data_IF_336077922493
#
_entry.id   IF_336077922493
#
_cell.length_a   1.000
_cell.length_b   1.000
_cell.length_c   1.000
_cell.angle_alpha   90.00
_cell.angle_beta   90.00
_cell.angle_gamma   90.00
#
_symmetry.space_group_name_H-M   'P 1'
#
loop_
_entity.id
_entity.type
_entity.pdbx_description
1 polymer ?
#
# COMPACT_ATOMS: atom_id res chain seq x y z
N UNK A 1 13.93 -0.57 -32.70
CA UNK A 1 14.55 -1.12 -31.81
C UNK A 1 13.40 -0.47 -30.82
N UNK A 2 11.88 -0.77 -30.80
CA UNK A 2 11.85 -0.61 -29.50
C UNK A 2 11.52 -0.29 -28.23
N UNK A 3 12.05 0.64 -27.19
CA UNK A 3 12.75 0.66 -26.15
C UNK A 3 11.40 0.06 -25.38
N UNK A 4 11.35 -0.55 -24.80
CA UNK A 4 9.93 -1.55 -23.60
C UNK A 4 9.32 -0.53 -22.96
N UNK A 5 8.63 0.28 -23.47
CA UNK A 5 7.94 1.51 -22.35
C UNK A 5 7.69 0.97 -20.87
N UNK A 6 7.72 0.84 -19.38
CA UNK A 6 7.52 0.97 -18.67
C UNK A 6 6.71 1.68 -17.76
N UNK A 7 5.32 1.14 -17.28
CA UNK A 7 4.40 1.91 -16.98
C UNK A 7 5.08 2.72 -15.47
N UNK A 8 4.87 4.19 -15.40
CA UNK A 8 4.43 4.27 -14.06
C UNK A 8 3.01 4.83 -13.79
N UNK A 9 2.50 4.16 -12.43
CA UNK A 9 1.20 3.76 -12.14
C UNK A 9 0.87 4.83 -11.09
N UNK A 10 0.11 5.47 -11.08
CA UNK A 10 -0.51 6.35 -9.64
C UNK A 10 -2.03 5.77 -9.20
N UNK A 11 -1.69 5.46 -7.78
CA UNK A 11 -2.65 5.32 -7.33
C UNK A 11 -3.01 6.19 -6.37
N UNK A 12 -5.02 6.39 -6.08
CA UNK A 12 -5.03 8.02 -5.54
C UNK A 12 -6.08 7.41 -4.49
N UNK A 13 -5.96 6.89 -3.05
CA UNK A 13 -6.95 6.75 -2.05
C UNK A 13 -6.90 7.24 -1.01
N UNK A 14 -7.61 8.63 -0.97
CA UNK A 14 -8.13 9.61 0.43
C UNK A 14 -8.44 9.06 1.43
N UNK A 15 -9.42 8.26 1.61
CA UNK A 15 -10.29 7.68 2.61
C UNK A 15 -9.24 6.77 3.66
N UNK A 16 -9.77 6.64 5.13
CA UNK A 16 -9.37 5.77 6.11
C UNK A 16 -7.59 6.35 6.22
N UNK A 17 -7.20 5.51 7.17
CA UNK A 17 -5.35 5.61 7.67
C UNK A 17 -4.44 4.70 6.56
N UNK A 18 -3.82 5.54 5.78
CA UNK A 18 -2.74 4.37 5.28
C UNK A 18 -1.73 4.29 5.60
N UNK A 19 -0.80 3.89 5.68
CA UNK A 19 0.50 3.32 5.77
C UNK A 19 1.34 2.32 5.65
N UNK A 20 2.41 1.86 5.06
CA UNK A 20 3.16 0.72 5.07
C UNK A 20 3.18 -0.45 5.61
N UNK A 21 3.74 -0.03 6.55
CA UNK A 21 3.64 -1.40 7.73
C UNK A 21 2.89 -1.03 9.07
N UNK A 22 2.76 -1.56 10.09
CA UNK A 22 1.60 -1.83 11.17
C UNK A 22 0.05 -1.08 10.61
N UNK A 23 -0.02 -0.93 10.19
CA UNK A 23 -1.66 -0.39 9.89
C UNK A 23 -2.75 -0.59 11.08
N UNK A 24 -3.54 0.35 11.41
CA UNK A 24 -4.29 0.42 12.25
C UNK A 24 -5.67 -0.02 11.75
N UNK A 25 -5.69 -1.05 11.24
CA UNK A 25 -6.44 -2.24 10.80
C UNK A 25 -7.48 -2.05 12.27
N UNK A 26 -8.79 -1.73 11.70
CA UNK A 26 -10.44 -1.46 13.02
C UNK A 26 -10.60 -0.40 13.72
N UNK A 27 -9.86 0.60 13.25
CA UNK A 27 -9.98 1.89 14.34
C UNK A 27 -10.96 2.47 13.72
N UNK A 28 -11.71 2.61 12.98
CA UNK A 28 -12.19 3.31 12.08
C UNK A 28 -13.20 2.42 10.73
N UNK A 29 -14.19 2.92 10.46
CA UNK A 29 -15.03 2.08 9.01
C UNK A 29 -13.64 2.38 7.72
N UNK A 30 -13.42 3.54 7.70
CA UNK A 30 -12.83 3.67 6.70
C UNK A 30 -11.35 3.25 6.39
N UNK A 31 -10.66 2.41 7.61
CA UNK A 31 -9.37 1.64 8.06
C UNK A 31 -9.57 -0.19 8.52
N UNK A 32 -10.06 -0.66 7.18
CA UNK A 32 -10.18 -2.10 7.26
C UNK A 32 -9.66 -2.61 6.18
N UNK A 33 -10.22 -3.81 5.68
CA UNK A 33 -9.74 -4.62 4.32
C UNK A 33 -9.48 -3.67 2.82
N UNK A 34 -9.94 -2.54 2.64
CA UNK A 34 -10.00 -1.73 1.70
C UNK A 34 -8.34 -0.75 1.77
N UNK A 35 -8.19 -0.68 3.05
CA UNK A 35 -6.93 0.23 3.04
C UNK A 35 -5.51 -1.03 3.04
N UNK A 36 -5.84 -2.13 3.77
CA UNK A 36 -5.26 -3.61 3.16
C UNK A 36 -4.66 -3.83 2.03
N UNK A 37 -6.06 -3.98 1.32
CA UNK A 37 -5.71 -3.94 -0.24
C UNK A 37 -4.95 -3.02 -1.29
N UNK A 38 -5.41 -1.89 -0.74
CA UNK A 38 -4.73 -1.02 -1.57
C UNK A 38 -2.77 -1.05 -1.84
N UNK A 39 -2.80 -0.99 -0.50
CA UNK A 39 -1.28 -1.39 -0.01
C UNK A 39 -0.47 -2.73 -0.71
N UNK A 40 -1.21 -3.68 -0.78
CA UNK A 40 -1.23 -4.72 -0.98
C UNK A 40 -1.21 -5.20 -2.89
N UNK A 41 -2.19 -4.25 -3.44
CA UNK A 41 -1.79 -3.58 -4.58
C UNK A 41 -1.32 -3.07 -5.31
N UNK A 42 -0.49 -1.76 -4.54
CA UNK A 42 0.68 -1.18 -4.68
C UNK A 42 1.91 -1.77 -4.84
N UNK A 43 2.08 -2.59 -3.99
CA UNK A 43 3.23 -3.60 -3.92
C UNK A 43 3.26 -4.70 -4.93
N UNK A 44 2.03 -5.43 -5.43
CA UNK A 44 2.00 -6.43 -6.08
C UNK A 44 2.34 -5.37 -7.61
N UNK A 45 1.90 -4.65 -8.14
CA UNK A 45 1.64 -3.85 -9.13
C UNK A 45 3.25 -3.15 -9.64
N UNK A 46 4.13 -2.55 -8.14
CA UNK A 46 5.37 -2.63 -8.22
C UNK A 46 6.57 -3.47 -8.90
N UNK A 47 6.16 -5.04 -8.47
CA UNK A 47 6.77 -5.74 -8.40
C UNK A 47 6.39 -6.59 -10.29
N UNK A 48 5.43 -6.24 -10.81
CA UNK A 48 5.49 -6.83 -12.19
C UNK A 48 6.39 -6.01 -12.78
N UNK A 49 6.55 -7.18 -13.83
CA UNK A 49 7.00 -6.73 -15.53
C UNK A 49 6.71 -5.95 -16.62
N UNK A 50 7.80 -4.90 -16.13
CA UNK A 50 7.23 -3.90 -17.34
C UNK A 50 6.87 -2.39 -16.43
N UNK A 51 6.29 -2.70 -15.19
CA UNK A 51 6.62 -1.14 -14.18
C UNK A 51 7.45 -0.49 -13.74
N UNK A 52 7.48 0.72 -14.04
CA UNK A 52 8.52 0.91 -13.77
C UNK A 52 8.39 1.75 -12.05
N UNK A 53 7.69 2.43 -11.78
CA UNK A 53 6.75 2.78 -10.59
C UNK A 53 5.91 3.10 -10.30
N UNK A 54 5.31 2.82 -8.71
CA UNK A 54 3.47 2.99 -8.23
C UNK A 54 4.05 3.82 -7.26
N UNK A 55 3.02 5.03 -7.28
CA UNK A 55 3.22 5.89 -6.10
C UNK A 55 1.32 5.14 -5.88
N UNK A 56 1.44 5.34 -4.55
CA UNK A 56 0.18 5.33 -3.66
C UNK A 56 0.02 6.87 -3.36
N UNK A 57 -0.77 7.34 -3.50
CA UNK A 57 -1.64 8.92 -3.06
C UNK A 57 -2.42 8.96 -1.83
N UNK A 58 -2.31 9.44 -0.71
CA UNK A 58 -2.97 9.05 0.47
C UNK A 58 -3.70 10.54 1.07
N UNK A 59 -4.80 10.80 1.92
CA UNK A 59 -4.50 12.09 2.91
C UNK A 59 -2.78 11.93 3.61
N UNK A 60 -2.26 13.08 3.79
CA UNK A 60 -1.23 13.07 5.01
C UNK A 60 -1.93 13.58 5.88
N UNK A 61 -2.13 13.57 7.21
CA UNK A 61 -2.66 13.33 8.35
C UNK A 61 -2.02 13.76 9.67
N UNK A 62 -1.83 15.11 9.89
CA UNK A 62 -0.98 15.62 11.02
C UNK A 62 -1.93 16.16 12.40
N UNK A 63 -2.41 15.04 13.01
CA UNK A 63 -3.37 14.82 14.23
C UNK A 63 -2.57 14.17 15.57
N UNK A 64 -3.06 14.73 16.69
CA UNK A 64 -2.02 14.07 17.94
C UNK A 64 -2.46 12.76 18.41
N UNK A 65 -3.93 12.20 17.84
CA UNK A 65 -4.82 10.96 18.01
C UNK A 65 -4.28 9.83 17.02
N UNK A 66 -3.20 10.24 16.09
CA UNK A 66 -2.76 8.95 15.17
C UNK A 66 -1.53 9.05 15.18
N UNK A 67 -0.79 7.87 14.79
CA UNK A 67 0.50 7.68 15.06
C UNK A 67 1.24 8.67 14.20
N UNK A 68 2.48 9.39 15.18
CA UNK A 68 2.54 10.22 13.94
C UNK A 68 3.47 10.25 12.41
N UNK A 69 3.87 8.64 11.93
CA UNK A 69 4.28 8.69 10.59
C UNK A 69 3.23 8.43 9.53
N UNK A 70 2.38 9.35 10.08
CA UNK A 70 1.00 9.47 8.63
C UNK A 70 0.82 11.02 8.66
N UNK A 71 1.97 12.04 9.13
CA UNK A 71 2.54 13.27 9.11
C UNK A 71 3.68 13.21 8.19
N UNK A 72 4.16 12.13 7.41
CA UNK A 72 5.33 11.79 6.77
C UNK A 72 4.91 11.98 5.46
N UNK A 73 5.56 13.02 4.37
CA UNK A 73 5.02 13.44 3.44
C UNK A 73 5.30 12.12 2.25
N UNK A 74 6.12 11.27 2.45
CA UNK A 74 6.36 9.87 1.39
C UNK A 74 7.18 8.82 2.41
N UNK A 75 6.42 7.44 2.19
CA UNK A 75 7.07 6.61 2.88
C UNK A 75 7.52 5.04 1.40
N UNK A 76 8.76 4.47 1.46
CA UNK A 76 8.70 3.93 0.73
C UNK A 76 7.97 2.14 0.79
N UNK A 77 7.17 1.64 0.24
CA UNK A 77 6.25 0.43 0.22
C UNK A 77 7.59 -0.43 0.30
N UNK A 78 7.92 -1.42 1.17
CA UNK A 78 8.42 -2.80 1.30
C UNK A 78 7.93 -3.52 0.36
N UNK A 79 8.68 -4.28 -0.50
CA UNK A 79 8.43 -5.55 -1.70
C UNK A 79 7.25 -6.41 -0.84
N UNK A 80 6.43 -7.44 -1.33
CA UNK A 80 5.58 -8.42 -0.63
C UNK A 80 7.19 -8.77 -0.34
N UNK A 81 7.15 -9.47 1.41
CA UNK A 81 8.06 -10.47 1.72
C UNK A 81 7.52 -11.71 0.88
N UNK A 82 8.17 -12.53 -0.30
CA UNK A 82 7.92 -13.77 -0.43
C UNK A 82 7.22 -14.86 0.78
N UNK A 83 7.57 -14.65 1.87
CA UNK A 83 7.32 -15.56 2.89
C UNK A 83 6.07 -16.18 3.76
N UNK A 84 5.21 -14.82 3.07
CA UNK A 84 3.72 -14.85 3.63
C UNK A 84 2.65 -15.73 3.01
N UNK A 85 2.72 -15.99 1.74
CA UNK A 85 1.89 -16.64 1.22
C UNK A 85 1.22 -18.33 1.35
N UNK A 86 1.87 -18.90 2.48
CA UNK A 86 1.96 -20.19 2.99
C UNK A 86 0.95 -20.33 3.83
N UNK A 87 0.37 -19.47 4.94
CA UNK A 87 -0.53 -19.57 5.56
C UNK A 87 -1.80 -19.54 5.69
N UNK A 88 -2.43 -19.09 4.10
CA UNK A 88 -4.01 -19.86 3.60
C UNK A 88 -4.18 -21.34 3.60
N UNK A 89 -3.83 -22.29 4.11
CA UNK A 89 -4.33 -23.78 3.84
C UNK A 89 -4.97 -24.15 5.18
N UNK A 90 -6.23 -23.82 4.81
CA UNK A 90 -7.30 -24.19 6.04
C UNK A 90 -8.63 -23.53 6.22
N UNK A 91 -9.39 -23.67 5.88
CA UNK A 91 -10.50 -24.48 6.09
C UNK A 91 -11.45 -24.77 4.91
N UNK A 92 -11.97 -25.74 4.74
CA UNK A 92 -13.27 -26.27 4.31
C UNK A 92 -14.55 -26.50 4.99
#
# INVERSE_FOLDING_TARGET
QHKEKKLYIVLISLHGLIRGENMELGRDSDTGGQVKYVVELARALGSMPGVYRVDLLTRQVSAPDVDWSYAEPSEMLNPLDTESTDEEHGES
#
